data_IF_251165919172
#
_entry.id   IF_251165919172
#
_cell.length_a   1.000
_cell.length_b   1.000
_cell.length_c   1.000
_cell.angle_alpha   90.00
_cell.angle_beta   90.00
_cell.angle_gamma   90.00
#
_symmetry.space_group_name_H-M   'P 1'
#
loop_
_entity.id
_entity.type
_entity.pdbx_description
1 polymer ?
#
# COMPACT_ATOMS: atom_id res chain seq x y z
N UNK A 1 -6.73 -25.88 10.49
CA UNK A 1 -6.67 -25.06 11.85
C UNK A 1 -7.18 -23.23 11.50
N UNK A 2 -8.05 -22.68 12.08
CA UNK A 2 -8.47 -21.73 12.22
C UNK A 2 -7.18 -20.49 12.82
N UNK A 3 -6.15 -19.95 11.67
CA UNK A 3 -6.12 -18.83 11.81
C UNK A 3 -6.06 -17.22 12.70
N UNK A 4 -6.13 -17.40 13.70
CA UNK A 4 -6.40 -16.43 14.46
C UNK A 4 -6.04 -14.61 13.90
N UNK A 5 -7.21 -14.05 13.56
CA UNK A 5 -7.04 -12.27 13.07
C UNK A 5 -6.77 -12.92 11.31
N UNK A 6 -7.09 -14.21 10.63
CA UNK A 6 -7.18 -14.03 9.55
C UNK A 6 -8.39 -15.19 8.53
N UNK A 7 -8.57 -14.57 7.06
CA UNK A 7 -9.24 -15.33 6.49
C UNK A 7 -9.18 -16.31 5.77
N UNK A 8 -9.73 -17.29 5.40
CA UNK A 8 -9.32 -18.39 4.43
C UNK A 8 -9.81 -17.79 3.20
N UNK A 9 -9.24 -17.20 1.83
CA UNK A 9 -9.33 -17.09 0.68
C UNK A 9 -9.06 -18.42 -0.37
N UNK A 10 -10.47 -18.76 -0.81
CA UNK A 10 -10.21 -20.34 -1.45
C UNK A 10 -10.01 -20.19 -2.96
N UNK A 11 -9.41 -21.03 -2.93
CA UNK A 11 -8.65 -21.17 -4.75
C UNK A 11 -9.70 -20.78 -5.47
N UNK A 12 -9.31 -20.37 -6.48
CA UNK A 12 -10.04 -19.20 -7.72
C UNK A 12 -9.56 -18.85 -8.79
N UNK A 13 -10.57 -18.59 -10.03
CA UNK A 13 -9.90 -18.02 -11.17
C UNK A 13 -10.33 -16.53 -11.35
N UNK A 14 -9.92 -15.64 -11.18
CA UNK A 14 -10.63 -14.04 -11.33
C UNK A 14 -9.81 -13.58 -12.34
N UNK A 15 -10.23 -12.38 -13.03
CA UNK A 15 -9.88 -11.34 -14.09
C UNK A 15 -8.98 -10.28 -13.69
N UNK A 16 -7.65 -10.31 -13.84
CA UNK A 16 -6.59 -9.30 -12.94
C UNK A 16 -6.58 -8.20 -14.08
N UNK A 17 -6.61 -7.21 -13.13
CA UNK A 17 -6.42 -5.38 -13.81
C UNK A 17 -7.51 -4.83 -14.12
N UNK A 18 -7.00 -3.74 -15.22
CA UNK A 18 -8.23 -2.81 -15.88
C UNK A 18 -7.86 -2.31 -17.12
N UNK A 19 -8.70 -1.77 -18.23
CA UNK A 19 -8.27 -1.26 -19.24
C UNK A 19 -8.78 0.15 -19.15
N UNK A 20 -8.62 0.90 -18.25
CA UNK A 20 -9.26 2.16 -18.04
C UNK A 20 -7.88 3.05 -18.61
N UNK A 21 -8.17 3.94 -19.60
CA UNK A 21 -7.13 4.69 -20.24
C UNK A 21 -6.43 5.81 -19.55
N UNK A 22 -6.59 6.09 -18.19
CA UNK A 22 -6.13 7.15 -17.68
C UNK A 22 -5.59 6.23 -17.11
N UNK A 23 -5.29 5.19 -16.50
CA UNK A 23 -4.15 4.31 -15.79
C UNK A 23 -3.99 2.92 -16.61
N UNK A 24 -3.13 3.23 -17.61
CA UNK A 24 -2.85 2.41 -18.67
C UNK A 24 -1.42 1.38 -18.22
N UNK A 25 -0.86 1.58 -17.18
CA UNK A 25 -0.32 0.37 -16.04
C UNK A 25 -1.29 -1.13 -15.30
N UNK A 26 -2.12 -0.70 -15.51
CA UNK A 26 -3.03 -1.74 -14.93
C UNK A 26 -3.69 -2.84 -16.14
N UNK A 27 -3.51 -2.55 -17.14
CA UNK A 27 -3.66 -3.39 -18.12
C UNK A 27 -2.23 -4.27 -18.75
N UNK A 28 -2.43 -5.24 -19.38
CA UNK A 28 -3.81 -5.70 -20.10
C UNK A 28 -4.46 -6.54 -18.81
N UNK A 29 -6.18 -6.41 -19.04
CA UNK A 29 -6.60 -7.39 -17.95
C UNK A 29 -6.57 -8.95 -18.44
N UNK A 30 -6.17 -9.75 -17.51
CA UNK A 30 -5.97 -11.05 -18.12
C UNK A 30 -6.52 -12.14 -16.91
N UNK A 31 -6.79 -13.26 -16.90
CA UNK A 31 -7.38 -14.62 -16.25
C UNK A 31 -6.22 -14.96 -15.70
N UNK A 32 -5.95 -14.98 -14.03
CA UNK A 32 -5.28 -15.63 -12.88
C UNK A 32 -6.04 -16.58 -12.57
N UNK A 33 -5.17 -17.32 -12.31
CA UNK A 33 -5.43 -18.99 -11.14
C UNK A 33 -5.05 -18.85 -10.31
N UNK A 34 -5.05 -18.80 -9.21
CA UNK A 34 -4.91 -18.75 -7.35
C UNK A 34 -4.57 -20.04 -6.71
N UNK A 35 -4.19 -20.76 -6.11
CA UNK A 35 -4.25 -21.76 -5.03
C UNK A 35 -5.00 -21.23 -3.70
N UNK A 36 -5.43 -21.43 -2.78
CA UNK A 36 -6.13 -21.41 -1.65
C UNK A 36 -5.35 -20.61 -0.64
N UNK A 37 -5.43 -19.39 0.19
CA UNK A 37 -4.30 -19.09 1.19
C UNK A 37 -4.90 -18.34 1.90
N UNK A 38 -4.74 -17.98 3.34
CA UNK A 38 -4.40 -17.07 4.18
C UNK A 38 -4.42 -15.82 3.87
N UNK A 39 -5.44 -15.01 4.38
CA UNK A 39 -4.94 -13.51 4.56
C UNK A 39 -5.10 -13.11 5.60
N UNK A 40 -4.28 -12.26 6.14
CA UNK A 40 -4.76 -11.42 7.41
C UNK A 40 -5.84 -10.24 6.96
N UNK A 41 -6.78 -10.54 8.08
CA UNK A 41 -8.57 -10.18 7.83
C UNK A 41 -8.58 -8.50 7.44
N UNK A 42 -7.21 -7.54 8.09
CA UNK A 42 -6.78 -6.17 7.87
C UNK A 42 -5.59 -5.88 7.92
N UNK A 43 -5.39 -5.03 7.63
CA UNK A 43 -3.80 -4.52 7.54
C UNK A 43 -2.72 -4.50 8.76
N UNK A 44 -1.64 -4.87 9.32
CA UNK A 44 -1.04 -4.70 10.45
C UNK A 44 -0.79 -3.38 11.10
N UNK A 45 -1.67 -3.36 12.62
CA UNK A 45 -2.10 -2.43 13.41
C UNK A 45 -0.76 -2.30 13.96
N UNK A 46 -0.30 -0.57 14.64
CA UNK A 46 0.32 -0.49 15.54
C UNK A 46 0.71 -1.02 16.40
N UNK A 47 -0.35 -1.89 16.97
CA UNK A 47 0.25 -2.37 18.28
C UNK A 47 0.89 -3.64 17.91
N UNK A 48 0.63 -4.72 16.97
CA UNK A 48 0.79 -5.56 16.68
C UNK A 48 2.57 -5.08 16.11
N UNK A 49 2.52 -4.16 15.28
CA UNK A 49 3.74 -3.68 15.00
C UNK A 49 5.00 -3.76 16.35
N UNK A 50 4.38 -2.71 17.17
CA UNK A 50 4.64 -2.57 18.08
C UNK A 50 5.32 -3.71 19.27
N UNK A 51 4.12 -4.96 19.20
CA UNK A 51 4.53 -5.94 19.85
C UNK A 51 5.91 -6.74 19.32
N UNK A 52 6.15 -6.83 17.90
CA UNK A 52 7.52 -7.33 17.03
C UNK A 52 8.94 -6.54 17.39
N UNK A 53 8.60 -5.05 17.31
CA UNK A 53 9.43 -4.47 17.92
C UNK A 53 10.05 -4.50 19.01
N UNK A 54 9.50 -4.74 19.82
CA UNK A 54 9.41 -5.05 21.71
C UNK A 54 10.37 -6.37 22.05
N UNK A 55 9.82 -7.35 21.16
CA UNK A 55 9.73 -8.63 21.14
C UNK A 55 11.42 -8.88 20.25
N UNK A 56 11.90 -8.00 19.73
CA UNK A 56 12.88 -8.19 18.86
C UNK A 56 14.29 -7.30 19.06
N UNK A 57 14.06 -6.15 19.23
CA UNK A 57 14.81 -4.71 19.60
C UNK A 57 14.67 -4.09 17.86
N UNK A 58 13.43 -4.54 16.93
CA UNK A 58 14.30 -3.67 15.82
C UNK A 58 13.99 -2.46 15.53
N UNK A 59 15.05 -1.96 14.85
CA UNK A 59 15.00 -0.60 14.49
C UNK A 59 14.46 -0.39 12.72
N UNK A 60 13.21 0.11 12.64
CA UNK A 60 12.84 0.12 11.28
C UNK A 60 13.57 1.09 10.30
N UNK A 61 13.78 1.04 9.13
CA UNK A 61 14.79 1.77 8.19
C UNK A 61 14.66 3.68 8.40
N UNK A 62 13.26 3.63 8.18
CA UNK A 62 13.32 5.11 8.75
C UNK A 62 13.70 5.60 10.37
N UNK A 63 14.39 4.52 11.44
CA UNK A 63 14.73 5.29 12.51
C UNK A 63 16.00 5.24 12.31
N UNK A 64 16.95 4.67 10.67
CA UNK A 64 18.45 4.49 10.61
C UNK A 64 19.01 5.31 10.16
N UNK A 65 20.32 5.64 10.65
CA UNK A 65 21.24 6.68 9.39
C UNK A 65 20.71 6.64 8.44
N UNK A 66 20.74 7.24 7.33
CA UNK A 66 21.02 7.45 6.10
C UNK A 66 22.27 7.11 4.92
N UNK A 67 22.72 6.15 4.06
CA UNK A 67 23.62 5.98 3.78
C UNK A 67 23.55 7.05 2.57
N UNK A 68 25.29 7.96 2.90
CA UNK A 68 25.14 8.53 2.06
C UNK A 68 25.71 8.27 0.36
N UNK A 69 25.99 7.40 0.06
CA UNK A 69 26.45 6.16 -1.35
C UNK A 69 25.50 6.56 -2.21
N UNK A 70 23.85 6.53 -1.42
CA UNK A 70 22.69 6.09 -2.64
C UNK A 70 21.73 8.15 -2.25
N UNK A 71 22.85 9.07 -2.00
CA UNK A 71 22.33 10.69 -2.25
C UNK A 71 23.31 11.48 -2.77
N UNK A 72 24.19 11.17 -4.32
CA UNK A 72 24.89 11.76 -4.23
C UNK A 72 24.31 13.34 -4.10
N UNK A 73 25.34 14.35 -4.11
CA UNK A 73 24.88 15.69 -4.07
C UNK A 73 24.56 16.09 -2.72
N UNK A 74 23.76 15.41 -2.32
CA UNK A 74 23.10 16.16 -1.41
C UNK A 74 23.98 16.44 0.10
N UNK A 75 23.73 17.19 0.65
CA UNK A 75 24.79 17.68 2.25
C UNK A 75 24.33 16.85 3.16
N UNK A 76 25.55 16.00 3.88
CA UNK A 76 25.40 15.05 4.46
C UNK A 76 24.81 15.28 5.72
N UNK A 77 25.00 16.62 6.25
CA UNK A 77 24.13 17.31 7.64
C UNK A 77 22.59 16.86 7.21
N UNK A 78 22.26 16.95 5.98
CA UNK A 78 20.93 16.64 5.67
C UNK A 78 20.27 15.27 5.70
N UNK A 79 21.27 13.95 5.56
CA UNK A 79 20.94 12.77 5.65
C UNK A 79 20.57 12.19 6.81
N UNK A 80 19.67 12.57 7.71
CA UNK A 80 19.52 12.42 8.94
C UNK A 80 18.23 11.50 8.89
N UNK A 81 17.79 10.37 9.98
CA UNK A 81 16.56 9.50 9.69
C UNK A 81 15.54 10.40 10.05
N UNK A 82 14.22 9.60 9.29
CA UNK A 82 12.85 10.25 8.76
C UNK A 82 12.55 9.38 7.32
N UNK A 83 11.28 10.38 7.33
CA UNK A 83 10.62 9.77 6.01
C UNK A 83 9.63 10.69 5.72
N UNK A 84 9.14 10.48 4.89
CA UNK A 84 8.15 11.69 3.39
C UNK A 84 6.32 11.36 4.30
N UNK A 85 6.15 12.37 4.77
CA UNK A 85 4.67 12.85 5.28
C UNK A 85 3.75 13.96 4.64
N UNK A 86 2.75 13.26 4.87
CA UNK A 86 2.06 14.51 3.91
C UNK A 86 1.76 15.45 4.69
N UNK A 87 1.57 16.57 4.18
CA UNK A 87 1.57 18.15 4.81
C UNK A 87 0.52 18.51 3.87
N UNK A 88 -0.69 19.39 4.19
CA UNK A 88 -1.84 19.90 3.16
C UNK A 88 -1.36 20.94 2.34
N UNK A 89 -1.48 21.21 1.61
CA UNK A 89 -1.01 23.37 1.21
C UNK A 89 -2.28 23.62 1.81
N UNK A 90 -2.16 25.42 2.31
CA UNK A 90 -2.92 26.53 2.63
C UNK A 90 -3.73 26.77 0.66
N UNK A 91 -3.98 26.22 -0.20
CA UNK A 91 -4.82 26.24 -1.29
C UNK A 91 -4.29 25.61 -2.73
N UNK A 92 -4.99 25.62 -3.55
CA UNK A 92 -4.54 25.09 -5.14
C UNK A 92 -2.89 25.01 -5.17
N UNK A 93 -2.40 24.04 -5.98
CA UNK A 93 -1.12 23.99 -6.43
C UNK A 93 -0.85 23.10 -7.51
N UNK A 94 0.22 23.27 -8.22
CA UNK A 94 0.11 22.45 -9.53
C UNK A 94 0.75 20.89 -9.08
N UNK A 95 -0.55 19.93 -9.23
CA UNK A 95 -0.70 18.86 -8.85
C UNK A 95 0.05 17.70 -9.49
N UNK A 96 0.86 17.98 -10.93
CA UNK A 96 2.21 17.60 -11.21
C UNK A 96 3.63 17.54 -10.39
N UNK A 97 3.76 18.23 -9.54
CA UNK A 97 4.70 18.87 -8.60
C UNK A 97 4.52 18.00 -7.49
N UNK A 98 4.41 16.85 -6.75
CA UNK A 98 4.01 16.23 -5.25
C UNK A 98 4.85 16.79 -4.28
N UNK A 99 6.26 17.29 -4.80
CA UNK A 99 7.23 17.99 -3.56
C UNK A 99 6.14 18.99 -2.73
N UNK A 100 5.24 19.44 -3.49
CA UNK A 100 4.49 20.73 -2.98
C UNK A 100 3.68 20.43 -1.20
N UNK A 101 3.12 19.42 -1.37
CA UNK A 101 2.61 18.47 -0.67
C UNK A 101 3.34 17.08 0.46
N UNK A 102 4.41 16.60 0.00
CA UNK A 102 5.22 15.51 0.63
C UNK A 102 6.19 15.94 1.28
N UNK A 103 6.74 16.64 2.45
CA UNK A 103 7.56 16.68 3.04
C UNK A 103 9.03 15.77 3.77
N UNK A 104 10.00 15.53 3.43
CA UNK A 104 11.06 15.01 4.28
C UNK A 104 11.02 15.10 5.70
N UNK A 105 10.82 14.63 6.74
CA UNK A 105 10.60 14.90 8.18
C UNK A 105 11.67 13.97 8.92
N UNK A 106 12.37 15.04 9.63
CA UNK A 106 13.45 14.28 10.46
C UNK A 106 12.85 13.45 11.23
N UNK A 107 13.19 12.49 12.00
CA UNK A 107 12.65 12.16 12.89
C UNK A 107 11.01 11.46 12.88
N UNK A 108 10.49 10.95 11.39
CA UNK A 108 9.42 10.70 11.68
C UNK A 108 9.39 9.25 11.42
N UNK A 109 9.14 8.41 12.25
CA UNK A 109 8.70 7.01 12.23
C UNK A 109 7.69 6.42 12.08
N UNK A 110 7.51 4.83 12.10
CA UNK A 110 6.13 4.58 12.77
C UNK A 110 5.75 4.67 14.24
N UNK A 111 6.15 5.10 14.51
CA UNK A 111 5.92 5.62 16.35
C UNK A 111 5.74 7.46 16.72
N UNK A 112 6.20 7.90 15.53
CA UNK A 112 6.59 9.28 15.23
C UNK A 112 6.10 9.61 13.80
N UNK A 113 4.40 9.83 13.60
CA UNK A 113 4.14 9.32 12.02
C UNK A 113 3.82 10.72 11.29
N UNK A 114 3.81 11.85 12.38
CA UNK A 114 3.82 13.13 11.95
C UNK A 114 5.16 13.73 12.03
N UNK A 115 6.46 13.40 12.50
CA UNK A 115 7.29 13.51 13.03
C UNK A 115 7.70 13.97 14.74
N UNK A 116 8.90 14.09 15.12
CA UNK A 116 9.34 13.49 16.56
C UNK A 116 8.66 14.32 17.94
N UNK A 117 7.45 15.50 17.48
CA UNK A 117 6.57 15.54 18.31
C UNK A 117 5.12 14.83 18.30
N UNK A 118 4.75 14.27 17.29
CA UNK A 118 3.83 13.14 17.15
C UNK A 118 3.70 11.84 18.36
N UNK A 119 2.80 11.47 18.35
CA UNK A 119 2.80 10.14 19.32
C UNK A 119 1.65 8.97 18.56
N UNK A 120 2.03 7.30 18.83
CA UNK A 120 0.66 6.74 18.37
C UNK A 120 0.20 6.14 19.15
N UNK A 121 -0.16 6.90 20.44
CA UNK A 121 -1.25 6.96 21.50
C UNK A 121 -2.38 7.07 21.00
N UNK A 122 -3.35 6.48 21.40
CA UNK A 122 -4.69 6.96 20.87
C UNK A 122 -4.99 5.95 19.83
N UNK A 123 -3.84 6.03 18.93
CA UNK A 123 -3.68 4.87 17.74
C UNK A 123 -3.59 3.64 17.18
N UNK A 124 -3.52 2.76 18.67
CA UNK A 124 -2.83 1.19 18.80
C UNK A 124 -3.36 0.35 17.65
N UNK A 125 -5.21 0.47 17.30
CA UNK A 125 -5.58 0.37 16.13
C UNK A 125 -5.43 0.98 15.09
N UNK A 126 -5.18 1.47 14.41
CA UNK A 126 -4.29 2.60 13.39
C UNK A 126 -4.04 1.36 12.61
N UNK A 127 -3.38 1.64 11.25
CA UNK A 127 -2.84 0.46 10.46
C UNK A 127 -1.17 1.27 11.22
N UNK A 128 0.21 0.35 11.17
CA UNK A 128 1.68 0.93 11.02
C UNK A 128 1.85 1.52 9.54
N UNK A 129 2.55 2.77 9.53
CA UNK A 129 2.79 3.62 8.56
C UNK A 129 4.31 3.91 8.79
N UNK A 130 5.12 4.18 7.77
CA UNK A 130 6.46 4.70 7.40
C UNK A 130 7.72 3.05 7.75
N UNK A 131 6.96 2.37 7.44
CA UNK A 131 7.38 1.05 7.29
C UNK A 131 7.54 0.66 5.75
N UNK A 132 9.36 0.45 5.48
CA UNK A 132 9.46 0.27 4.09
C UNK A 132 9.74 -0.93 3.73
N UNK A 133 9.85 -2.08 2.71
CA UNK A 133 10.30 -2.84 2.09
C UNK A 133 10.97 -4.11 3.20
N UNK A 134 12.32 -3.59 3.81
CA UNK A 134 12.76 -4.45 4.66
C UNK A 134 12.04 -4.71 6.31
N UNK A 135 11.35 -3.43 6.46
CA UNK A 135 10.37 -3.28 7.70
C UNK A 135 9.55 -4.76 7.99
N UNK A 136 8.91 -4.98 6.36
CA UNK A 136 7.24 -5.31 6.74
C UNK A 136 7.86 -7.07 6.22
N UNK A 137 9.03 -6.92 5.73
CA UNK A 137 9.60 -8.34 5.60
C UNK A 137 9.76 -8.91 6.55
N UNK A 138 10.49 -7.99 7.56
CA UNK A 138 11.05 -8.64 8.98
C UNK A 138 10.19 -8.97 9.66
N UNK A 139 8.79 -7.83 9.54
CA UNK A 139 8.24 -8.41 10.62
C UNK A 139 7.22 -9.39 10.08
N UNK A 140 7.22 -9.66 8.78
CA UNK A 140 5.94 -11.51 8.39
C UNK A 140 6.90 -12.07 8.64
N UNK A 141 8.40 -12.52 8.79
CA UNK A 141 9.28 -13.46 8.76
C UNK A 141 9.39 -13.72 10.38
N UNK A 142 8.79 -12.70 11.04
CA UNK A 142 9.14 -12.87 12.71
C UNK A 142 7.30 -13.65 12.73
N UNK A 143 6.18 -12.75 12.34
CA UNK A 143 4.91 -13.69 12.52
C UNK A 143 5.07 -15.21 12.00
N UNK A 144 5.95 -15.32 11.37
CA UNK A 144 5.69 -16.89 10.62
C UNK A 144 4.60 -16.49 9.44
N UNK A 145 4.78 -15.50 8.51
CA UNK A 145 4.11 -15.46 7.73
C UNK A 145 4.44 -14.76 6.25
N UNK A 146 3.86 -14.68 5.38
CA UNK A 146 4.43 -13.76 4.09
C UNK A 146 3.85 -12.50 3.95
N UNK A 147 4.17 -11.61 2.51
CA UNK A 147 3.93 -10.69 1.84
C UNK A 147 2.86 -11.48 0.96
N UNK A 148 1.41 -10.70 0.50
CA UNK A 148 0.92 -11.70 -0.35
C UNK A 148 1.47 -11.00 -2.36
N UNK A 149 1.58 -11.55 -2.86
CA UNK A 149 1.77 -11.11 -4.43
C UNK A 149 0.48 -10.57 -4.58
N UNK A 150 1.00 -10.17 -5.93
CA UNK A 150 0.26 -8.81 -6.53
C UNK A 150 -1.15 -9.51 -7.08
N UNK A 151 -1.26 -10.30 -7.62
CA UNK A 151 -2.38 -11.20 -7.78
C UNK A 151 -3.01 -11.83 -6.54
N UNK A 152 -2.72 -12.27 -5.37
CA UNK A 152 -3.25 -12.86 -4.47
C UNK A 152 -3.67 -11.51 -3.83
N UNK A 153 -3.41 -10.22 -3.49
CA UNK A 153 -4.23 -9.49 -3.35
C UNK A 153 -5.24 -8.81 -3.94
N UNK A 154 -4.74 -8.75 -4.98
CA UNK A 154 -6.29 -8.51 -6.04
C UNK A 154 -7.42 -9.09 -5.79
N UNK A 155 -6.93 -10.45 -6.10
CA UNK A 155 -7.95 -11.51 -6.34
C UNK A 155 -8.86 -11.71 -4.26
N UNK A 156 -7.74 -11.26 -3.33
CA UNK A 156 -9.00 -11.23 -2.29
C UNK A 156 -9.54 -10.06 -2.22
N UNK A 157 -9.00 -8.42 -2.92
CA UNK A 157 -9.97 -7.03 -2.41
C UNK A 157 -11.16 -7.40 -3.33
N UNK A 158 -11.06 -8.20 -4.55
CA UNK A 158 -12.31 -8.66 -5.24
C UNK A 158 -13.54 -8.79 -4.73
N UNK A 159 -13.03 -9.98 -3.63
CA UNK A 159 -13.97 -10.18 -2.47
C UNK A 159 -15.28 -11.08 -3.75
N UNK A 160 -14.78 -11.88 -4.42
CA UNK A 160 -16.17 -12.63 -5.79
C UNK A 160 -16.65 -11.98 -6.24
N UNK A 161 -16.41 -10.65 -6.26
CA UNK A 161 -16.88 -9.53 -7.61
C UNK A 161 -16.07 -10.10 -8.84
N UNK A 162 -16.79 -10.05 -9.78
CA UNK A 162 -16.11 -10.21 -11.30
C UNK A 162 -16.26 -8.32 -11.58
N UNK A 163 -15.52 -8.14 -12.20
CA UNK A 163 -15.24 -6.48 -13.03
C UNK A 163 -15.89 -5.33 -12.18
N UNK A 164 -16.17 -5.13 -11.08
CA UNK A 164 -16.68 -4.04 -10.38
C UNK A 164 -15.41 -3.05 -9.79
N UNK A 165 -15.83 -1.80 -9.79
CA UNK A 165 -14.90 -1.12 -10.15
C UNK A 165 -14.53 -0.66 -8.39
N UNK A 166 -14.53 -1.14 -7.56
CA UNK A 166 -14.62 -1.17 -6.10
C UNK A 166 -14.47 -2.23 -5.32
N UNK A 167 -14.43 -2.47 -4.42
CA UNK A 167 -14.21 -3.96 -3.42
C UNK A 167 -15.43 -4.24 -3.00
N UNK A 168 -16.33 -3.11 -3.52
CA UNK A 168 -17.71 -3.47 -2.68
C UNK A 168 -18.80 -3.67 -4.12
N UNK A 169 -18.56 -3.32 -4.93
CA UNK A 169 -19.46 -2.78 -6.28
C UNK A 169 -19.00 -1.84 -7.42
N UNK A 170 -19.62 -0.90 -7.81
CA UNK A 170 -19.54 -0.14 -9.12
C UNK A 170 -19.77 1.46 -8.16
N UNK A 171 -20.78 1.68 -7.80
CA UNK A 171 -21.34 2.80 -6.89
C UNK A 171 -20.20 3.48 -5.81
N UNK A 172 -19.19 4.30 -5.58
CA UNK A 172 -18.64 4.97 -4.39
C UNK A 172 -18.91 5.27 -3.32
N UNK A 173 -20.43 5.71 -3.13
CA UNK A 173 -20.95 5.80 -1.52
C UNK A 173 -22.54 5.12 -2.17
N UNK A 174 -22.30 4.02 -1.78
CA UNK A 174 -23.86 3.05 -1.63
C UNK A 174 -24.95 3.95 -1.06
N UNK A 175 -26.16 4.34 -0.97
CA UNK A 175 -27.21 4.65 -0.28
C UNK A 175 -26.38 5.97 0.92
N UNK A 176 -25.35 6.56 0.02
CA UNK A 176 -24.71 7.87 0.81
C UNK A 176 -23.83 7.10 1.69
N UNK A 177 -23.63 6.34 1.61
CA UNK A 177 -22.20 5.41 3.06
C UNK A 177 -20.91 5.94 2.13
N UNK A 178 -20.24 5.84 2.96
CA UNK A 178 -18.70 6.02 3.04
C UNK A 178 -18.13 4.45 3.28
N UNK A 179 -17.60 3.92 2.25
CA UNK A 179 -16.96 2.25 2.10
C UNK A 179 -15.33 2.38 2.75
N UNK A 180 -15.13 3.49 2.67
CA UNK A 180 -13.59 3.42 2.23
C UNK A 180 -13.10 4.84 3.50
N UNK A 181 -11.73 4.90 3.87
CA UNK A 181 -11.31 5.98 4.41
C UNK A 181 -10.68 6.77 3.02
N UNK A 182 -10.95 7.91 2.33
CA UNK A 182 -10.28 8.12 1.53
C UNK A 182 -10.14 9.78 1.40
N UNK A 183 -10.04 10.59 0.56
CA UNK A 183 -9.98 11.84 0.56
C UNK A 183 -10.95 12.75 0.10
N UNK A 184 -11.77 13.49 0.61
CA UNK A 184 -13.30 14.21 0.62
C UNK A 184 -12.86 15.60 0.13
N UNK A 185 -13.25 16.32 -1.05
CA UNK A 185 -12.94 17.65 -1.37
C UNK A 185 -11.92 17.63 -1.99
N UNK A 186 -11.31 19.11 -2.20
CA UNK A 186 -10.48 19.41 -3.31
C UNK A 186 -8.77 19.21 -2.57
N UNK A 187 -8.45 18.10 -3.14
CA UNK A 187 -6.62 17.55 -3.02
C UNK A 187 -6.03 18.82 -3.35
N UNK A 188 -4.93 18.66 -2.17
CA UNK A 188 -4.04 18.38 -1.38
C UNK A 188 -4.29 19.73 -0.30
N UNK A 189 -5.38 20.73 -0.45
CA UNK A 189 -5.29 21.42 0.58
C UNK A 189 -7.20 21.16 1.06
N UNK A 190 -8.20 21.08 0.78
CA UNK A 190 -9.42 20.86 1.32
C UNK A 190 -10.17 19.82 1.57
N UNK A 191 -9.64 19.40 2.75
CA UNK A 191 -10.34 18.02 3.13
C UNK A 191 -11.56 18.43 4.25
N UNK A 192 -12.54 17.75 3.55
CA UNK A 192 -13.86 17.84 4.30
C UNK A 192 -14.38 17.26 5.25
N UNK A 193 -13.42 15.74 5.55
CA UNK A 193 -13.79 15.55 6.00
C UNK A 193 -13.54 15.94 7.79
N UNK A 194 -14.11 15.20 8.75
CA UNK A 194 -13.78 15.89 10.40
C UNK A 194 -12.28 15.64 10.56
N UNK A 195 -11.43 16.69 11.21
CA UNK A 195 -10.09 16.59 11.40
C UNK A 195 -9.86 15.30 11.83
N UNK A 196 -10.33 14.41 12.68
CA UNK A 196 -9.74 13.31 13.44
C UNK A 196 -9.91 11.86 12.07
N UNK A 197 -10.58 12.32 11.25
CA UNK A 197 -11.04 11.06 10.02
C UNK A 197 -9.82 11.61 8.43
N UNK A 198 -9.11 12.59 9.12
CA UNK A 198 -8.23 13.28 7.70
C UNK A 198 -7.00 12.58 7.45
N UNK A 199 -6.53 11.53 8.29
CA UNK A 199 -5.31 10.46 8.39
C UNK A 199 -5.36 9.31 8.06
N UNK A 200 -4.66 8.68 8.57
CA UNK A 200 -5.33 7.01 9.03
C UNK A 200 -6.54 7.15 10.11
N UNK A 201 -7.54 5.76 10.00
CA UNK A 201 -8.43 5.24 10.47
C UNK A 201 -8.39 4.08 11.31
N UNK A 202 -9.01 3.86 12.78
CA UNK A 202 -8.49 2.52 13.34
C UNK A 202 -8.92 1.52 11.94
N UNK A 203 -8.54 0.27 12.29
CA UNK A 203 -8.46 -0.83 11.18
C UNK A 203 -9.84 -1.48 11.29
N UNK A 204 -10.92 -2.03 10.47
CA UNK A 204 -11.96 -2.43 10.10
C UNK A 204 -12.98 -0.87 10.51
N UNK A 205 -12.87 0.02 10.03
CA UNK A 205 -13.83 0.99 10.52
C UNK A 205 -15.14 1.48 9.34
N UNK A 206 -14.98 0.30 8.38
CA UNK A 206 -15.78 0.14 7.01
C UNK A 206 -15.90 -1.35 7.24
N UNK A 207 -16.92 -1.25 6.24
CA UNK A 207 -17.30 -2.64 5.73
C UNK A 207 -16.37 -4.03 5.65
N UNK A 208 -16.41 -5.04 5.66
CA UNK A 208 -15.58 -6.02 4.66
C UNK A 208 -16.34 -6.27 3.72
N UNK A 209 -15.28 -6.51 2.80
CA UNK A 209 -15.97 -7.08 1.45
C UNK A 209 -16.65 -8.51 1.05
N UNK A 210 -16.48 -8.98 0.37
CA UNK A 210 -17.14 -10.53 0.16
C UNK A 210 -16.49 -11.63 0.63
N UNK A 211 -15.07 -11.02 0.92
CA UNK A 211 -14.32 -12.23 1.71
C UNK A 211 -13.96 -12.50 2.93
N UNK A 212 -14.34 -11.32 4.05
CA UNK A 212 -14.59 -10.89 4.87
C UNK A 212 -13.33 -10.19 5.17
N UNK A 213 -12.96 -9.54 4.04
CA UNK A 213 -11.28 -8.30 4.78
C UNK A 213 -11.58 -6.97 4.33
N UNK A 214 -11.17 -6.17 5.45
CA UNK A 214 -11.11 -4.80 5.67
C UNK A 214 -10.40 -4.37 4.75
N UNK A 215 -10.70 -2.53 5.23
CA UNK A 215 -9.41 -1.86 4.44
C UNK A 215 -8.83 -2.32 3.28
N UNK A 216 -9.44 -2.84 2.17
CA UNK A 216 -8.92 -3.35 0.78
C UNK A 216 -9.20 -2.11 -0.18
N UNK A 217 -9.39 -0.95 0.20
CA UNK A 217 -9.34 0.16 -0.20
C UNK A 217 -9.55 0.89 0.29
N UNK A 218 -8.62 2.46 0.40
CA UNK A 218 -8.22 3.01 1.22
C UNK A 218 -7.54 2.94 2.44
N UNK A 219 -7.32 4.03 3.36
CA UNK A 219 -6.76 3.70 4.72
C UNK A 219 -5.00 4.09 4.44
N UNK A 220 -4.61 3.50 4.07
CA UNK A 220 -3.29 2.87 3.83
C UNK A 220 -2.70 1.99 2.52
N UNK A 221 -1.68 2.19 1.64
CA UNK A 221 -1.12 1.19 1.01
C UNK A 221 -0.86 0.02 1.56
N UNK A 222 -1.09 -0.77 0.91
CA UNK A 222 -0.22 -1.85 1.02
C UNK A 222 1.13 -2.64 0.26
N UNK A 223 1.97 -2.66 1.13
CA UNK A 223 3.07 -3.33 0.29
C UNK A 223 2.86 -5.05 -0.53
N UNK A 224 3.03 -5.55 -1.77
CA UNK A 224 3.10 -7.06 -2.33
C UNK A 224 4.68 -7.30 -2.66
N UNK A 225 4.01 -8.79 -2.84
CA UNK A 225 5.99 -9.52 -3.06
C UNK A 225 6.60 -9.18 -4.38
N UNK A 226 5.71 -8.16 -5.39
CA UNK A 226 6.11 -8.22 -7.16
C UNK A 226 6.73 -7.27 -6.98
N UNK A 227 7.51 -7.33 -8.20
CA UNK A 227 8.50 -6.37 -8.53
C UNK A 227 7.92 -5.48 -9.61
N UNK A 228 7.91 -4.42 -9.37
CA UNK A 228 7.00 -3.61 -10.18
C UNK A 228 7.53 -3.29 -11.96
N UNK A 229 6.12 -3.59 -12.51
CA UNK A 229 6.68 -3.16 -13.96
C UNK A 229 5.49 -2.37 -14.55
N UNK A 230 5.92 -1.30 -15.72
CA UNK A 230 4.82 -0.56 -16.38
C UNK A 230 3.26 -0.90 -16.96
N UNK A 231 3.31 -2.52 -17.03
CA UNK A 231 1.62 -3.33 -17.14
C UNK A 231 1.67 -4.67 -16.75
N UNK A 232 0.87 -5.13 -16.76
CA UNK A 232 1.27 -6.84 -16.49
C UNK A 232 1.11 -7.73 -17.43
N UNK A 233 2.10 -7.20 -18.71
CA UNK A 233 2.28 -8.29 -19.72
C UNK A 233 3.50 -9.83 -19.05
N UNK A 234 4.05 -9.31 -18.24
CA UNK A 234 4.66 -10.36 -17.50
C UNK A 234 3.77 -10.90 -17.31
N UNK A 235 2.81 -11.04 -16.38
CA UNK A 235 2.02 -11.59 -15.73
C UNK A 235 0.70 -12.07 -16.60
N UNK A 236 0.83 -11.87 -18.30
CA UNK A 236 -0.04 -12.19 -19.04
C UNK A 236 0.43 -13.75 -20.01
N UNK A 237 0.06 -14.80 -19.56
CA UNK A 237 0.70 -16.18 -20.18
C UNK A 237 1.14 -15.82 -21.75
N UNK A 238 1.11 -16.57 -22.47
CA UNK A 238 1.26 -16.85 -24.11
C UNK A 238 -0.08 -17.25 -24.22
N UNK A 239 -0.63 -16.42 -25.19
CA UNK A 239 -2.25 -15.99 -25.46
C UNK A 239 -3.10 -16.56 -25.75
N UNK A 240 -2.73 -18.46 -25.17
CA UNK A 240 -3.96 -19.18 -26.51
C UNK A 240 -4.39 -20.24 -25.18
N UNK A 241 -3.47 -20.90 -23.83
CA UNK A 241 -4.09 -21.83 -23.90
C UNK A 241 -4.60 -22.46 -21.73
N UNK A 242 -4.35 -21.70 -21.26
CA UNK A 242 -4.86 -21.40 -19.80
C UNK A 242 -4.17 -20.27 -19.23
N UNK A 243 -4.71 -19.81 -18.41
CA UNK A 243 -4.82 -18.49 -17.40
C UNK A 243 -3.59 -19.10 -16.96
N UNK A 244 -2.86 -17.98 -15.93
CA UNK A 244 -1.38 -17.87 -15.53
C UNK A 244 -1.71 -19.05 -13.99
N UNK A 245 -1.33 -19.52 -13.68
CA UNK A 245 -1.08 -20.04 -12.44
C UNK A 245 -0.02 -19.52 -11.63
N UNK A 246 -0.33 -18.46 -10.59
CA UNK A 246 -0.29 -17.73 -9.57
C UNK A 246 1.37 -16.90 -9.84
N UNK A 247 0.79 -16.09 -11.28
CA UNK A 247 1.95 -15.14 -11.78
C UNK A 247 2.70 -14.27 -10.83
N UNK A 248 4.05 -14.29 -10.92
CA UNK A 248 5.08 -13.45 -9.56
C UNK A 248 5.91 -12.77 -10.64
N UNK A 249 6.33 -11.69 -10.47
CA UNK A 249 7.40 -10.54 -10.90
C UNK A 249 8.36 -10.69 -9.55
N UNK A 250 9.41 -11.36 -10.48
CA UNK A 250 10.34 -12.07 -8.89
C UNK A 250 11.72 -10.87 -8.77
N UNK A 251 12.04 -10.79 -10.43
CA UNK A 251 13.25 -10.02 -11.12
C UNK A 251 13.35 -8.42 -10.73
N UNK A 252 14.31 -8.07 -10.02
CA UNK A 252 14.05 -6.71 -9.57
C UNK A 252 14.49 -5.53 -11.03
N UNK A 253 15.38 -6.25 -11.57
CA UNK A 253 15.60 -5.35 -13.36
C UNK A 253 14.27 -5.34 -13.87
N UNK A 254 14.22 -3.95 -13.97
CA UNK A 254 13.25 -3.23 -15.00
C UNK A 254 12.27 -2.77 -14.37
N UNK A 255 12.70 -2.93 -12.81
CA UNK A 255 11.31 -1.88 -11.73
C UNK A 255 11.88 -0.76 -11.43
N UNK A 256 13.31 -0.03 -10.82
CA UNK A 256 13.44 0.76 -11.00
C UNK A 256 12.75 1.92 -12.21
N UNK A 257 13.31 3.35 -11.78
CA UNK A 257 13.05 5.01 -12.76
C UNK A 257 14.37 5.08 -13.01
N UNK A 258 14.80 4.65 -14.62
CA UNK A 258 16.02 5.32 -14.91
C UNK A 258 15.89 6.61 -14.98
N UNK A 259 14.71 7.70 -15.04
CA UNK A 259 15.23 8.92 -15.13
C UNK A 259 15.55 9.94 -13.83
N UNK A 260 15.12 8.93 -12.80
CA UNK A 260 15.34 9.50 -11.30
C UNK A 260 17.13 8.98 -10.61
N UNK A 261 17.49 10.36 -9.97
CA UNK A 261 18.82 10.14 -9.17
C UNK A 261 18.83 9.21 -8.47
N UNK A 262 19.90 8.24 -8.17
CA UNK A 262 20.17 8.29 -6.23
C UNK A 262 19.69 6.94 -5.86
N UNK A 263 19.05 7.09 -4.80
CA UNK A 263 18.17 6.07 -4.30
C UNK A 263 16.82 6.15 -4.97
N UNK A 264 16.34 6.67 -5.33
CA UNK A 264 15.22 6.72 -7.08
C UNK A 264 15.27 5.41 -7.74
N UNK A 265 16.77 5.08 -8.17
CA UNK A 265 17.24 3.99 -8.79
C UNK A 265 16.95 2.46 -8.10
N UNK A 266 16.20 2.49 -6.59
CA UNK A 266 16.04 1.15 -5.92
C UNK A 266 15.15 0.44 -6.62
N UNK A 267 15.12 -0.97 -6.38
CA UNK A 267 13.79 -1.85 -7.13
C UNK A 267 12.84 -0.95 -6.65
N UNK A 268 11.56 -1.57 -7.62
CA UNK A 268 10.50 -0.73 -7.27
C UNK A 268 9.36 -1.98 -6.80
N UNK A 269 8.58 -1.88 -5.54
CA UNK A 269 7.56 -3.35 -5.74
C UNK A 269 6.13 -2.62 -5.55
N UNK A 270 5.25 -2.86 -5.87
CA UNK A 270 3.76 -2.95 -6.17
C UNK A 270 3.12 -2.48 -4.75
N UNK A 271 2.57 -1.40 -4.23
CA UNK A 271 1.60 -1.60 -3.72
C UNK A 271 -0.13 -1.11 -4.19
N UNK A 272 -0.71 -1.92 -3.49
CA UNK A 272 -2.10 -2.53 -3.90
C UNK A 272 -2.70 -1.08 -2.69
N UNK A 273 -4.22 -0.70 -3.32
CA UNK A 273 -5.26 -0.26 -2.23
C UNK A 273 -5.60 1.12 -2.48
N UNK A 274 -4.63 1.91 -2.42
CA UNK A 274 -4.90 3.74 -2.68
C UNK A 274 -4.54 3.82 -0.80
N UNK A 275 -4.82 5.00 -0.41
CA UNK A 275 -4.86 5.45 1.09
C UNK A 275 -6.04 6.77 1.09
N UNK A 276 -6.17 7.21 2.61
CA UNK A 276 -6.66 8.04 2.95
C UNK A 276 -6.75 9.66 2.15
N UNK A 277 -5.31 9.62 1.33
CA UNK A 277 -4.70 10.12 0.49
C UNK A 277 -5.17 10.65 -0.81
N UNK A 278 -5.52 9.22 -1.05
CA UNK A 278 -6.19 9.48 -3.15
C UNK A 278 -7.64 10.05 -2.60
N UNK A 279 -8.22 10.60 -3.79
CA UNK A 279 -9.24 11.61 -4.15
C UNK A 279 -9.51 11.48 -5.76
N UNK A 280 -11.44 11.58 -5.90
CA UNK A 280 -11.39 11.56 -6.99
C UNK A 280 -10.81 12.12 -8.19
N UNK A 281 -10.75 13.31 -7.29
CA UNK A 281 -10.01 15.01 -8.37
C UNK A 281 -8.53 14.50 -8.70
N UNK A 282 -7.62 13.49 -8.14
CA UNK A 282 -6.36 13.63 -8.50
C UNK A 282 -5.74 12.21 -8.62
N UNK A 283 -6.04 10.97 -7.57
CA UNK A 283 -5.53 9.88 -7.56
C UNK A 283 -6.95 8.88 -7.32
N UNK A 284 -7.09 8.28 -8.11
CA UNK A 284 -8.31 7.00 -8.00
C UNK A 284 -7.99 5.72 -7.54
N UNK A 285 -6.78 5.57 -6.80
CA UNK A 285 -6.47 4.24 -6.99
C UNK A 285 -6.69 3.75 -5.82
N UNK A 286 -7.76 4.19 -5.05
CA UNK A 286 -8.81 3.34 -3.74
C UNK A 286 -9.57 2.18 -4.82
N UNK A 287 -8.92 1.83 -5.95
CA UNK A 287 -9.74 0.81 -6.68
C UNK A 287 -9.01 -1.05 -6.30
N UNK A 288 -9.00 -1.77 -6.38
CA UNK A 288 -8.53 -3.21 -6.73
C UNK A 288 -7.51 -3.31 -7.70
N UNK A 289 -7.88 -2.90 -8.73
CA UNK A 289 -6.81 -3.19 -9.98
C UNK A 289 -5.77 -1.95 -9.92
N UNK A 290 -6.24 -0.59 -9.30
CA UNK A 290 -5.08 0.04 -9.03
C UNK A 290 -3.90 -0.56 -8.32
N UNK A 291 -2.54 0.43 -9.48
CA UNK A 291 -1.26 -0.31 -8.33
C UNK A 291 -0.28 0.95 -8.95
N UNK A 292 0.54 0.41 -7.58
CA UNK A 292 1.68 1.79 -7.91
C UNK A 292 3.26 2.01 -7.82
N UNK A 293 3.96 2.21 -7.63
CA UNK A 293 5.08 1.66 -8.00
C UNK A 293 5.76 2.45 -6.79
N UNK A 294 6.52 1.60 -5.40
CA UNK A 294 7.10 2.21 -4.52
C UNK A 294 9.06 1.98 -4.61
N UNK A 295 9.25 2.73 -4.40
CA UNK A 295 10.74 1.87 -3.77
C UNK A 295 11.25 1.49 -2.15
N UNK A 296 11.75 0.48 -2.58
CA UNK A 296 11.62 -0.21 -1.70
C UNK A 296 12.53 0.33 -0.31
N UNK A 297 13.32 0.97 -0.62
CA UNK A 297 13.90 1.62 0.48
C UNK A 297 12.82 3.18 1.69
N UNK A 298 11.90 3.46 0.81
CA UNK A 298 10.93 4.88 1.13
C UNK A 298 9.68 4.07 1.97
N UNK A 299 9.50 4.24 3.35
CA UNK A 299 7.99 3.95 3.35
C UNK A 299 7.39 5.74 3.80
N UNK A 300 6.59 6.01 3.88
CA UNK A 300 5.66 7.12 3.85
C UNK A 300 4.48 6.78 4.63
N UNK A 301 3.99 8.39 5.38
CA UNK A 301 2.68 8.42 6.14
C UNK A 301 1.54 7.83 5.66
N UNK A 302 1.34 7.01 4.52
CA UNK A 302 0.11 5.94 4.61
C UNK A 302 0.52 5.25 3.96
N UNK A 303 1.48 4.34 3.65
CA UNK A 303 1.86 3.15 3.12
C UNK A 303 2.08 2.09 4.41
N UNK A 304 1.74 0.99 4.67
CA UNK A 304 1.49 0.10 5.78
C UNK A 304 1.28 -0.90 5.03
N UNK A 305 0.96 -2.33 5.27
CA UNK A 305 0.92 -3.60 5.04
C UNK A 305 -0.12 -4.74 5.70
N UNK A 306 -0.15 -5.73 4.81
CA UNK A 306 -0.80 -6.97 5.54
C UNK A 306 -0.49 -8.08 4.91
N UNK A 307 -0.43 -9.59 6.00
CA UNK A 307 0.42 -10.73 6.01
C UNK A 307 -0.49 -11.81 5.34
N UNK A 308 0.03 -12.98 4.90
CA UNK A 308 -0.99 -14.30 4.18
C UNK A 308 0.25 -15.20 4.83
N UNK A 309 -0.33 -16.36 4.99
CA UNK A 309 0.25 -17.92 4.97
C UNK A 309 -0.55 -18.81 3.82
N UNK A 310 0.59 -18.83 3.26
CA UNK A 310 0.38 -20.68 2.00
C UNK A 310 0.13 -22.05 3.01
N UNK A 311 -0.63 -22.87 2.40
CA UNK A 311 -1.19 -23.71 2.76
C UNK A 311 0.35 -25.05 3.21
#
# INVERSE_FOLDING_TARGET
>A
MLKKGMVWIPEGTFRMGSDLEDYPEEGPVHDVTLGGFWMDENTVTVAQFRRFVRATGYVTVAERPLNPSLYPGIDASLLVPGSLVFSPTRGPVDLTQWQNWWRYIPGADWAHPEGPKSTVEGRLLHPVTHVCWEDVTAYAAWAGKELPTESEWEFAARGGLVGAKYVWGDELTPVGRAMANYWVGEFPWQNLKPIAERRTMPVRSFPPNGHGLYDMAGNVWEWTSDFYRNDHRETTGPSCCAPMSDPRVIKSAGSEDPTLPGEAQTPRRVLKGGSHLCAENYCQRFRPAARHAQPIGSGMSHIGFRCIVRP
#
